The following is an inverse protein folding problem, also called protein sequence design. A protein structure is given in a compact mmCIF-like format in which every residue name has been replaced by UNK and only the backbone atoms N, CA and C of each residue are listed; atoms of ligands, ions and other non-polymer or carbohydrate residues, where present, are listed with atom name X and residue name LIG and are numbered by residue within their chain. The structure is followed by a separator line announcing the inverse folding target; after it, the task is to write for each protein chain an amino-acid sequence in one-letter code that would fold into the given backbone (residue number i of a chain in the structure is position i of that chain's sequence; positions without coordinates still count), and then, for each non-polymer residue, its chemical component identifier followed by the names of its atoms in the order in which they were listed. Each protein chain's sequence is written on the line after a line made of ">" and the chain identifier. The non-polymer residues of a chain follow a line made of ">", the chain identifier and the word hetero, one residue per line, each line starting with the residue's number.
data_IF_790100407187
#
_entry.id   IF_790100407187
#
_cell.length_a   1.000
_cell.length_b   1.000
_cell.length_c   1.000
_cell.angle_alpha   90.00
_cell.angle_beta   90.00
_cell.angle_gamma   90.00
#
_symmetry.space_group_name_H-M   'P 1'
#
loop_
_entity.id
_entity.type
_entity.pdbx_description
1 polymer ?
#
# COMPACT_ATOMS: atom_id res chain seq x y z
N UNK A 1 34.96 -8.44 28.02
CA UNK A 1 33.49 -7.52 27.57
C UNK A 1 33.29 -7.54 26.33
N UNK A 2 32.84 -8.71 25.38
CA UNK A 2 32.26 -8.52 24.17
C UNK A 2 30.82 -8.34 23.99
N UNK A 3 30.08 -7.60 23.82
CA UNK A 3 28.78 -7.02 24.03
C UNK A 3 28.77 -7.10 22.04
N UNK A 4 28.76 -7.63 21.20
CA UNK A 4 28.59 -7.69 19.59
C UNK A 4 26.80 -7.39 19.95
N UNK A 5 26.60 -5.91 19.75
CA UNK A 5 26.00 -5.29 19.24
C UNK A 5 25.37 -5.45 17.59
N UNK A 6 25.32 -6.76 16.67
CA UNK A 6 24.97 -7.18 16.38
C UNK A 6 23.51 -6.91 15.32
N UNK A 7 23.35 -5.69 15.45
CA UNK A 7 21.94 -4.98 14.97
C UNK A 7 22.38 -4.18 13.18
N UNK A 8 23.47 -4.36 12.47
CA UNK A 8 24.27 -3.56 11.64
C UNK A 8 23.57 -4.73 10.12
N UNK A 9 22.78 -5.97 10.57
CA UNK A 9 22.06 -6.71 9.16
C UNK A 9 21.00 -6.74 9.43
N UNK A 10 19.80 -5.89 10.07
CA UNK A 10 19.14 -5.88 9.53
C UNK A 10 18.59 -5.00 8.17
N UNK A 11 18.80 -6.28 7.40
CA UNK A 11 18.95 -6.11 5.56
C UNK A 11 17.35 -5.64 5.19
N UNK A 12 17.18 -4.67 4.62
CA UNK A 12 16.00 -4.04 3.44
C UNK A 12 15.80 -5.19 2.40
N UNK A 13 16.44 -5.97 2.43
CA UNK A 13 15.76 -7.25 1.65
C UNK A 13 15.04 -8.08 2.30
N UNK A 14 14.73 -8.03 4.05
CA UNK A 14 14.20 -8.71 4.59
C UNK A 14 12.94 -8.17 4.72
N UNK A 15 13.17 -6.99 4.65
CA UNK A 15 11.73 -5.76 4.37
C UNK A 15 11.16 -5.97 2.79
N UNK A 16 11.44 -6.33 2.29
CA UNK A 16 11.38 -6.40 0.91
C UNK A 16 10.30 -8.07 0.44
N UNK A 17 11.20 -9.33 1.38
CA UNK A 17 10.39 -10.55 1.11
C UNK A 17 9.19 -10.38 2.84
N UNK A 18 9.42 -9.37 3.24
CA UNK A 18 8.46 -9.13 4.37
C UNK A 18 6.72 -8.42 3.58
N UNK A 19 6.83 -8.15 2.63
CA UNK A 19 6.15 -7.81 1.49
C UNK A 19 4.89 -8.44 1.31
N UNK A 20 5.53 -10.13 1.04
CA UNK A 20 4.63 -11.02 0.54
C UNK A 20 3.79 -11.05 1.78
N UNK A 21 3.84 -10.77 2.87
CA UNK A 21 3.05 -11.46 4.12
C UNK A 21 2.62 -9.85 4.81
N UNK A 22 2.89 -8.64 4.33
CA UNK A 22 2.85 -7.62 5.21
C UNK A 22 2.00 -6.63 3.99
N UNK A 23 1.58 -6.65 2.66
CA UNK A 23 0.39 -6.36 2.22
C UNK A 23 -0.97 -6.26 2.78
N UNK A 24 -1.25 -7.58 3.21
CA UNK A 24 -2.47 -7.74 4.26
C UNK A 24 -2.79 -7.02 5.41
N UNK A 25 -1.75 -6.80 6.22
CA UNK A 25 -1.44 -6.31 7.52
C UNK A 25 -1.62 -4.41 6.93
N UNK A 26 -0.81 -4.09 6.66
CA UNK A 26 -0.31 -2.56 6.27
C UNK A 26 -1.60 -1.92 5.62
N UNK A 27 -2.10 -2.53 4.72
CA UNK A 27 -3.27 -1.89 4.25
C UNK A 27 -4.39 -1.80 5.46
N UNK A 28 -4.67 -2.65 6.51
CA UNK A 28 -5.46 -2.28 7.24
C UNK A 28 -5.36 -1.32 8.28
N UNK A 29 -4.20 -1.24 8.38
CA UNK A 29 -3.51 0.14 9.30
C UNK A 29 -4.16 1.51 8.55
N UNK A 30 -3.20 1.36 7.45
CA UNK A 30 -3.35 2.64 6.61
C UNK A 30 -5.08 3.05 6.03
N UNK A 31 -6.06 1.80 5.70
CA UNK A 31 -7.14 1.90 5.69
C UNK A 31 -7.82 2.90 7.19
N UNK A 32 -7.92 2.20 8.25
CA UNK A 32 -8.14 3.13 9.26
C UNK A 32 -7.66 4.54 9.33
N UNK A 33 -6.28 5.05 8.98
CA UNK A 33 -5.69 5.79 9.16
C UNK A 33 -6.25 7.20 8.16
N UNK A 34 -6.23 6.34 6.53
CA UNK A 34 -7.18 7.34 5.86
C UNK A 34 -8.81 7.16 5.80
N UNK A 35 -9.45 6.43 6.59
CA UNK A 35 -10.97 6.87 7.19
C UNK A 35 -10.80 7.74 8.43
N UNK A 36 -9.59 7.48 9.05
CA UNK A 36 -9.89 9.07 10.10
C UNK A 36 -9.49 10.37 9.34
N UNK A 37 -8.46 9.85 8.19
CA UNK A 37 -8.23 11.47 7.85
C UNK A 37 -9.23 12.46 6.73
N UNK A 38 -9.94 11.47 6.17
CA UNK A 38 -11.00 11.74 5.54
C UNK A 38 -12.59 12.47 6.40
N UNK A 39 -12.41 11.36 7.19
CA UNK A 39 -13.10 12.30 8.66
C UNK A 39 -12.93 13.34 9.01
N UNK A 40 -11.66 13.60 9.31
CA UNK A 40 -11.35 14.81 10.22
C UNK A 40 -11.54 15.85 9.30
N UNK A 41 -10.87 15.72 7.73
CA UNK A 41 -10.54 16.77 6.63
C UNK A 41 -12.12 17.25 6.02
N UNK A 42 -13.13 16.42 6.41
CA UNK A 42 -14.85 16.27 6.23
C UNK A 42 -15.43 17.66 7.44
N UNK A 43 -15.20 16.97 8.19
CA UNK A 43 -15.33 17.97 9.66
C UNK A 43 -14.89 18.90 9.85
N UNK A 44 -13.55 19.05 8.99
CA UNK A 44 -13.06 20.86 9.08
C UNK A 44 -13.73 21.61 8.08
N UNK A 45 -14.64 21.05 7.01
CA UNK A 45 -14.97 21.96 6.04
C UNK A 45 -16.46 21.98 6.65
N UNK A 46 -16.97 21.38 7.41
CA UNK A 46 -17.85 21.74 7.66
C UNK A 46 -18.04 22.81 9.22
N UNK A 47 -17.14 22.64 9.56
CA UNK A 47 -16.36 23.75 10.60
C UNK A 47 -16.11 24.92 9.96
N UNK A 48 -15.51 24.98 8.99
CA UNK A 48 -15.15 26.15 8.00
C UNK A 48 -16.34 26.56 7.62
N UNK A 49 -17.33 25.59 7.03
CA UNK A 49 -18.72 26.42 6.21
C UNK A 49 -19.58 26.96 7.41
N UNK A 50 -19.27 27.08 8.64
CA UNK A 50 -19.67 27.98 9.78
C UNK A 50 -19.04 28.86 10.15
N UNK A 51 -17.81 29.19 9.47
CA UNK A 51 -17.19 30.45 10.10
C UNK A 51 -17.79 31.17 8.59
N UNK A 52 -17.70 30.75 7.93
CA UNK A 52 -18.06 31.65 6.88
C UNK A 52 -19.67 31.92 5.83
N UNK A 53 -20.38 31.26 7.38
CA UNK A 53 -21.63 31.77 7.20
C UNK A 53 -21.78 33.54 7.98
N UNK A 54 -21.28 34.04 8.71
CA UNK A 54 -21.18 35.07 9.11
C UNK A 54 -20.45 36.39 7.91
N UNK A 55 -19.74 35.93 7.42
CA UNK A 55 -18.66 36.24 5.81
C UNK A 55 -19.66 36.62 4.48
N UNK A 56 -20.17 35.50 4.40
CA UNK A 56 -20.88 35.11 3.06
C UNK A 56 -21.77 34.33 3.36
N UNK A 57 -22.78 34.33 2.92
CA UNK A 57 -24.28 33.29 3.03
C UNK A 57 -23.94 32.21 1.64
N UNK A 58 -23.62 32.87 0.47
CA UNK A 58 -23.53 31.84 -0.83
C UNK A 58 -22.22 31.35 -0.66
N UNK A 59 -21.23 31.30 -0.22
CA UNK A 59 -20.22 30.93 0.05
C UNK A 59 -20.28 29.66 1.20
N UNK A 60 -20.55 29.84 2.22
CA UNK A 60 -21.17 28.83 2.62
C UNK A 60 -21.72 27.93 2.58
N UNK A 61 -23.12 27.45 1.83
CA UNK A 61 -24.04 27.33 0.90
C UNK A 61 -22.93 26.07 0.28
N UNK A 62 -22.49 27.00 -0.60
CA UNK A 62 -21.41 26.10 -1.68
C UNK A 62 -20.53 25.11 -0.38
N UNK A 63 -19.75 25.23 0.24
CA UNK A 63 -18.80 24.67 1.15
C UNK A 63 -19.26 24.02 1.74
N UNK A 64 -20.12 23.91 2.57
CA UNK A 64 -21.17 22.99 3.36
C UNK A 64 -21.20 21.53 2.23
N UNK A 65 -22.23 21.73 1.10
CA UNK A 65 -22.29 20.67 -0.08
C UNK A 65 -21.12 19.98 -0.11
N UNK A 66 -20.00 20.95 -0.61
CA UNK A 66 -18.54 20.52 -0.89
C UNK A 66 -18.21 19.23 0.22
N UNK A 67 -18.27 19.77 1.64
CA UNK A 67 -17.93 19.25 2.60
C UNK A 67 -18.49 17.57 2.48
N UNK A 68 -19.75 17.46 2.42
CA UNK A 68 -20.01 15.88 2.13
C UNK A 68 -20.06 15.43 1.17
N UNK A 69 -19.67 16.22 -0.21
CA UNK A 69 -19.16 15.25 -1.40
C UNK A 69 -17.75 14.86 -1.23
N UNK A 70 -17.07 15.61 -0.21
CA UNK A 70 -15.70 15.29 -0.37
C UNK A 70 -15.28 14.33 1.01
N UNK A 71 -16.49 14.18 1.86
CA UNK A 71 -16.91 12.87 2.80
C UNK A 71 -16.38 11.67 1.78
N UNK A 72 -18.00 11.85 0.96
CA UNK A 72 -18.10 10.10 0.24
C UNK A 72 -17.62 10.26 -0.74
N UNK A 73 -16.63 11.09 -1.60
CA UNK A 73 -15.41 10.87 -2.68
C UNK A 73 -14.41 10.59 -2.27
N UNK A 74 -14.08 10.92 -0.89
CA UNK A 74 -12.69 10.50 -0.30
C UNK A 74 -13.03 9.08 0.02
N UNK A 75 -13.91 8.49 0.68
CA UNK A 75 -14.09 7.29 1.13
C UNK A 75 -14.10 6.40 -0.20
N UNK A 76 -15.00 6.82 -0.99
CA UNK A 76 -14.79 6.05 -2.28
C UNK A 76 -13.47 6.02 -2.99
N UNK A 77 -12.19 6.92 -3.25
CA UNK A 77 -10.94 7.35 -4.08
C UNK A 77 -10.27 6.68 -3.14
N UNK A 78 -10.31 6.68 -1.22
CA UNK A 78 -9.57 5.44 -0.85
C UNK A 78 -9.66 4.04 -1.07
N UNK A 79 -11.15 3.49 -1.15
CA UNK A 79 -11.17 2.32 -1.52
C UNK A 79 -10.28 1.41 -2.72
N UNK A 80 -10.59 2.65 -3.90
CA UNK A 80 -10.38 1.99 -4.98
C UNK A 80 -8.65 2.05 -5.60
N UNK A 81 -7.60 2.89 -4.58
CA UNK A 81 -6.91 3.43 -4.47
C UNK A 81 -6.39 1.90 -3.80
N UNK A 82 -6.63 2.01 -2.86
CA UNK A 82 -6.12 0.87 -1.85
C UNK A 82 -5.97 -0.67 -2.41
N UNK A 83 -7.44 -0.44 -3.41
CA UNK A 83 -7.53 -1.86 -4.34
C UNK A 83 -6.39 -1.94 -5.32
N UNK A 84 -6.15 -0.88 -5.93
CA UNK A 84 -5.00 -0.92 -6.99
C UNK A 84 -3.70 -1.15 -6.92
N UNK A 85 -3.76 -0.35 -5.20
CA UNK A 85 -1.49 -1.01 -4.89
C UNK A 85 -1.79 -2.12 -4.28
N UNK A 86 -2.86 -3.58 -3.96
CA UNK A 86 -3.05 -4.69 -3.45
C UNK A 86 -3.20 -5.41 -5.32
N UNK A 87 -3.58 -4.91 -5.90
CA UNK A 87 -3.55 -5.74 -7.15
C UNK A 87 -2.23 -5.51 -7.54
N UNK A 88 -1.41 -4.55 -7.40
CA UNK A 88 0.05 -4.11 -8.32
C UNK A 88 0.63 -5.11 -7.93
N UNK A 89 0.77 -5.49 -5.95
CA UNK A 89 1.69 -5.96 -5.29
C UNK A 89 1.65 -7.45 -5.71
N UNK A 90 0.10 -7.73 -6.05
CA UNK A 90 0.05 -9.49 -6.46
C UNK A 90 0.75 -9.19 -7.93
N UNK A 91 0.52 -8.29 -8.78
CA UNK A 91 1.30 -9.01 -9.72
C UNK A 91 3.01 -8.89 -10.10
N UNK A 92 3.36 -8.32 -8.92
CA UNK A 92 5.25 -8.35 -8.71
C UNK A 92 5.21 -9.72 -7.98
N UNK A 93 4.58 -10.28 -6.90
CA UNK A 93 4.44 -11.10 -6.33
C UNK A 93 4.64 -12.56 -7.13
N UNK A 94 3.91 -12.49 -8.36
CA UNK A 94 3.78 -13.48 -9.27
C UNK A 94 5.01 -13.32 -10.19
N UNK A 95 6.06 -11.87 -10.75
CA UNK A 95 6.73 -12.16 -11.57
C UNK A 95 8.02 -12.96 -11.17
N UNK A 96 8.09 -12.62 -9.21
CA UNK A 96 9.46 -13.14 -8.77
C UNK A 96 9.21 -14.72 -8.83
N UNK A 97 7.85 -15.57 -8.81
CA UNK A 97 8.02 -16.91 -8.51
C UNK A 97 8.53 -17.72 -10.07
N UNK A 98 8.31 -16.92 -11.07
CA UNK A 98 8.82 -17.26 -12.80
C UNK A 98 9.83 -17.17 -12.90
N UNK A 99 11.22 -16.46 -12.02
CA UNK A 99 12.42 -16.23 -12.10
C UNK A 99 13.31 -17.43 -11.23
N UNK A 100 12.95 -17.74 -10.14
CA UNK A 100 13.26 -19.26 -9.38
C UNK A 100 12.93 -20.63 -10.65
N UNK A 101 11.64 -20.57 -11.23
CA UNK A 101 11.62 -21.99 -11.98
C UNK A 101 13.21 -22.12 -13.20
N UNK A 102 13.13 -20.68 -13.86
CA UNK A 102 14.46 -21.41 -14.90
C UNK A 102 15.81 -21.62 -14.00
N UNK A 103 16.08 -21.30 -12.97
CA UNK A 103 17.10 -22.10 -12.56
C UNK A 103 17.19 -23.53 -12.25
N UNK A 104 16.10 -24.09 -12.06
CA UNK A 104 16.01 -25.41 -11.83
C UNK A 104 15.68 -26.14 -13.62
N UNK A 105 15.55 -25.36 -14.27
CA UNK A 105 15.54 -25.81 -15.50
C UNK A 105 16.54 -25.87 -16.30
N UNK A 106 17.71 -25.32 -15.53
CA UNK A 106 19.56 -25.06 -16.38
C UNK A 106 20.04 -26.16 -15.62
N UNK A 107 19.89 -26.69 -14.33
CA UNK A 107 20.30 -27.78 -13.61
C UNK A 107 19.88 -29.41 -14.18
N UNK A 108 18.59 -29.05 -14.85
CA UNK A 108 17.92 -30.65 -15.47
C UNK A 108 18.75 -30.90 -16.88
N UNK A 109 18.88 -29.75 -17.81
CA UNK A 109 19.42 -29.99 -18.93
C UNK A 109 21.16 -29.93 -18.62
N UNK A 110 21.94 -30.06 -17.47
CA UNK A 110 23.40 -30.34 -16.99
C UNK A 110 23.46 -31.53 -16.84
N UNK A 111 22.85 -32.38 -16.26
CA UNK A 111 23.09 -33.66 -15.89
C UNK A 111 22.33 -34.59 -17.00
N UNK A 112 21.88 -34.43 -17.92
CA UNK A 112 22.00 -35.14 -19.33
C UNK A 112 22.91 -34.94 -20.37
N UNK A 113 23.94 -34.11 -20.16
CA UNK A 113 24.63 -34.39 -21.31
C UNK A 113 25.88 -35.09 -20.79
N UNK A 114 26.37 -35.20 -18.91
CA UNK A 114 27.14 -35.83 -18.39
C UNK A 114 27.32 -37.48 -18.87
N UNK A 115 26.08 -38.38 -19.22
CA UNK A 115 25.78 -39.35 -19.03
C UNK A 115 26.08 -39.98 -20.56
N UNK A 116 26.47 -38.94 -21.94
CA UNK A 116 26.40 -39.65 -23.21
C UNK A 116 28.15 -39.57 -23.50
N UNK A 117 28.78 -39.39 -22.27
CA UNK A 117 29.98 -39.34 -22.70
C UNK A 117 30.98 -40.36 -21.87
N UNK A 118 30.68 -41.69 -21.92
CA UNK A 118 31.07 -42.96 -21.56
C UNK A 118 30.94 -44.14 -23.00
#
# INVERSE_FOLDING_TARGET
>A
MKNKFDLQNLSVKDFLFLNKLLTPVFITFFYWLTLLLVLISGLSIVFTSFTLFSFSFKLAFFTFFSGIITIIVGILTTRVVFELICVLLNINRNIEKLSSTKTDASEATDDLTSHDEN
#
